data_IF_625899202548
#
_entry.id   IF_625899202548
#
_cell.length_a   1.000
_cell.length_b   1.000
_cell.length_c   1.000
_cell.angle_alpha   90.00
_cell.angle_beta   90.00
_cell.angle_gamma   90.00
#
_symmetry.space_group_name_H-M   'P 1'
#
loop_
_entity.id
_entity.type
_entity.pdbx_description
1 polymer ?
#
# COMPACT_ATOMS: atom_id res chain seq x y z
N UNK A 1 -17.03 68.75 -23.33
CA UNK A 1 -15.43 69.18 -23.00
C UNK A 1 -14.90 68.83 -21.37
N UNK A 2 -15.98 68.34 -20.78
CA UNK A 2 -15.21 67.82 -19.25
C UNK A 2 -15.23 66.67 -19.43
N UNK A 3 -15.67 65.56 -20.75
CA UNK A 3 -15.40 64.25 -20.44
C UNK A 3 -13.63 63.90 -21.05
N UNK A 4 -13.07 65.19 -22.30
CA UNK A 4 -11.79 63.97 -22.26
C UNK A 4 -10.45 64.73 -21.19
N UNK A 5 -10.95 65.78 -20.26
CA UNK A 5 -9.91 65.78 -19.07
C UNK A 5 -10.12 65.09 -17.92
N UNK A 6 -10.88 63.73 -17.84
CA UNK A 6 -11.24 62.97 -16.90
C UNK A 6 -10.44 61.41 -17.65
N UNK A 7 -10.37 61.13 -19.16
CA UNK A 7 -9.86 60.22 -19.57
C UNK A 7 -8.32 60.31 -19.67
N UNK A 8 -7.81 61.77 -19.73
CA UNK A 8 -6.48 61.28 -19.63
C UNK A 8 -5.57 61.68 -18.43
N UNK A 9 -6.48 62.22 -17.15
CA UNK A 9 -5.82 61.64 -16.18
C UNK A 9 -6.14 60.72 -15.68
N UNK A 10 -7.00 59.65 -16.23
CA UNK A 10 -7.27 58.07 -15.84
C UNK A 10 -5.86 56.90 -16.74
N UNK A 11 -5.64 57.94 -17.81
CA UNK A 11 -5.00 57.11 -18.99
C UNK A 11 -3.41 57.50 -17.92
N UNK A 12 -2.69 58.85 -17.39
CA UNK A 12 -2.33 58.51 -16.92
C UNK A 12 -1.78 58.09 -15.45
N UNK A 13 -2.69 57.98 -14.48
CA UNK A 13 -2.68 57.20 -13.40
C UNK A 13 -2.38 55.61 -13.57
N UNK A 14 -3.03 55.22 -15.23
CA UNK A 14 -2.90 53.56 -15.25
C UNK A 14 -0.79 53.38 -15.42
N UNK A 15 -0.31 54.34 -16.50
CA UNK A 15 0.54 54.79 -16.96
C UNK A 15 1.65 54.44 -15.47
N UNK A 16 1.34 55.11 -14.26
CA UNK A 16 2.46 55.55 -13.24
C UNK A 16 2.37 54.43 -12.78
N UNK A 17 1.05 53.83 -12.36
CA UNK A 17 1.07 52.65 -11.67
C UNK A 17 1.46 51.60 -12.30
N UNK A 18 1.31 51.10 -13.86
CA UNK A 18 2.25 50.17 -14.64
C UNK A 18 3.61 50.64 -13.78
N UNK A 19 3.97 51.26 -14.44
CA UNK A 19 5.87 51.82 -14.21
C UNK A 19 6.13 51.50 -13.26
N UNK A 20 5.83 51.57 -12.25
CA UNK A 20 5.41 51.41 -10.79
C UNK A 20 5.85 50.04 -10.24
N UNK A 21 4.69 49.03 -10.94
CA UNK A 21 4.41 47.46 -10.51
C UNK A 21 4.85 46.94 -11.41
N UNK A 22 5.31 46.99 -13.07
CA UNK A 22 5.60 46.23 -13.70
C UNK A 22 6.40 45.16 -13.58
N UNK A 23 7.46 45.30 -12.86
CA UNK A 23 8.69 44.43 -11.97
C UNK A 23 8.09 43.58 -11.00
N UNK A 24 7.36 43.91 -10.44
CA UNK A 24 6.75 42.61 -9.25
C UNK A 24 5.75 42.05 -10.37
N UNK A 25 4.79 42.63 -11.16
CA UNK A 25 3.98 41.68 -12.18
C UNK A 25 5.03 40.32 -13.32
N UNK A 26 5.86 40.95 -13.23
CA UNK A 26 6.84 39.99 -13.91
C UNK A 26 7.43 39.35 -13.50
N UNK A 27 7.66 39.71 -12.05
CA UNK A 27 8.00 38.50 -11.07
C UNK A 27 7.25 37.83 -10.76
N UNK A 28 6.17 37.88 -10.30
CA UNK A 28 4.91 36.96 -10.22
C UNK A 28 4.71 36.18 -10.97
N UNK A 29 4.41 36.63 -12.65
CA UNK A 29 4.59 36.20 -13.72
C UNK A 29 5.69 34.63 -14.12
N UNK A 30 6.61 35.32 -13.99
CA UNK A 30 7.73 34.01 -14.05
C UNK A 30 7.75 32.96 -12.99
N UNK A 31 7.77 33.45 -11.72
CA UNK A 31 7.40 32.29 -10.67
C UNK A 31 6.12 31.72 -10.97
N UNK A 32 5.02 32.58 -11.29
CA UNK A 32 3.51 31.17 -11.91
C UNK A 32 4.10 30.56 -13.08
N UNK A 33 4.92 30.66 -13.90
CA UNK A 33 4.96 30.11 -15.59
C UNK A 33 6.30 28.83 -14.60
N UNK A 34 6.90 29.65 -14.27
CA UNK A 34 8.06 28.58 -13.64
C UNK A 34 7.70 27.20 -12.86
N UNK A 35 6.58 27.44 -11.99
CA UNK A 35 5.98 26.61 -11.29
C UNK A 35 5.23 25.62 -12.29
N UNK A 36 4.40 26.14 -13.06
CA UNK A 36 3.69 25.41 -13.94
C UNK A 36 4.41 24.55 -14.68
N UNK A 37 5.48 24.91 -15.29
CA UNK A 37 6.04 23.93 -16.11
C UNK A 37 7.13 23.05 -15.69
N UNK A 38 7.49 23.22 -14.02
CA UNK A 38 7.89 22.91 -13.21
C UNK A 38 7.32 21.76 -12.74
N UNK A 39 6.20 21.76 -12.42
CA UNK A 39 5.11 20.71 -12.25
C UNK A 39 4.68 19.82 -13.65
N UNK A 40 4.23 20.33 -14.61
CA UNK A 40 4.17 19.45 -15.51
C UNK A 40 5.43 18.84 -15.64
N UNK A 41 6.43 19.08 -15.97
CA UNK A 41 7.57 18.24 -16.18
C UNK A 41 8.01 17.19 -14.96
N UNK A 42 7.27 17.23 -13.93
CA UNK A 42 7.57 16.27 -12.56
C UNK A 42 6.58 15.40 -13.45
N UNK A 43 5.19 15.71 -13.57
CA UNK A 43 3.87 14.95 -13.61
C UNK A 43 4.02 14.54 -14.79
N UNK A 44 5.26 14.34 -16.16
CA UNK A 44 5.54 13.78 -17.23
C UNK A 44 6.90 12.44 -16.71
N UNK A 45 7.50 13.26 -15.95
CA UNK A 45 8.15 12.36 -15.43
C UNK A 45 7.73 10.86 -14.56
N UNK A 46 6.90 11.75 -13.89
CA UNK A 46 6.28 10.31 -13.22
C UNK A 46 5.21 9.63 -14.36
N UNK A 47 4.58 9.99 -14.65
CA UNK A 47 4.24 9.45 -15.97
C UNK A 47 4.95 8.35 -16.46
N UNK A 48 5.80 8.45 -17.10
CA UNK A 48 7.06 7.74 -17.94
C UNK A 48 7.23 6.75 -17.24
N UNK A 49 7.77 6.77 -15.76
CA UNK A 49 8.13 6.05 -14.83
C UNK A 49 7.25 5.20 -14.40
N UNK A 50 5.58 5.17 -14.19
CA UNK A 50 4.63 4.58 -14.32
C UNK A 50 4.24 3.45 -15.40
N UNK A 51 4.43 4.34 -16.47
CA UNK A 51 4.57 3.59 -17.98
C UNK A 51 5.08 2.26 -18.35
N UNK A 52 6.71 2.65 -17.40
CA UNK A 52 7.69 1.51 -18.08
C UNK A 52 7.56 0.60 -17.11
N UNK A 53 7.25 0.84 -15.63
CA UNK A 53 7.07 0.10 -14.55
C UNK A 53 5.89 -0.41 -14.54
N UNK A 54 4.44 -0.28 -15.53
CA UNK A 54 3.81 -1.24 -15.98
C UNK A 54 4.31 -2.23 -16.64
N UNK A 55 4.95 -2.02 -17.96
CA UNK A 55 5.37 -2.66 -18.71
C UNK A 55 6.17 -3.80 -17.98
N UNK A 56 7.41 -3.53 -17.39
CA UNK A 56 7.80 -4.19 -17.15
C UNK A 56 7.08 -5.36 -15.83
N UNK A 57 5.70 -5.08 -15.31
CA UNK A 57 4.84 -5.93 -14.48
C UNK A 57 3.93 -6.66 -15.07
N UNK A 58 3.75 -6.70 -16.01
CA UNK A 58 3.36 -6.92 -17.46
C UNK A 58 4.69 -7.97 -18.16
N UNK A 59 5.57 -7.83 -17.99
CA UNK A 59 6.49 -9.02 -17.99
C UNK A 59 6.91 -9.76 -17.36
N UNK A 60 6.80 -9.81 -15.89
CA UNK A 60 7.26 -10.01 -15.17
C UNK A 60 5.78 -11.33 -15.26
N UNK A 61 4.88 -10.33 -15.08
CA UNK A 61 2.98 -11.71 -15.27
C UNK A 61 3.59 -13.04 -16.15
N UNK A 62 4.06 -12.34 -17.47
CA UNK A 62 3.91 -12.92 -18.34
C UNK A 62 5.33 -14.46 -18.11
N UNK A 63 6.41 -13.66 -17.47
CA UNK A 63 7.44 -14.68 -17.23
C UNK A 63 7.07 -16.16 -16.36
N UNK A 64 5.73 -15.54 -15.08
CA UNK A 64 5.26 -16.21 -14.26
C UNK A 64 4.82 -17.24 -15.16
N UNK A 65 3.44 -16.61 -15.50
CA UNK A 65 3.12 -17.41 -16.38
C UNK A 65 3.87 -19.17 -17.52
N UNK A 66 4.97 -18.61 -17.98
CA UNK A 66 6.15 -19.33 -18.84
C UNK A 66 6.82 -20.15 -17.61
N UNK A 67 6.38 -19.92 -16.49
CA UNK A 67 7.47 -20.66 -15.33
C UNK A 67 8.89 -20.49 -15.38
N UNK A 68 8.93 -19.23 -16.27
CA UNK A 68 10.61 -18.63 -15.85
C UNK A 68 10.30 -17.69 -15.05
N UNK A 69 10.85 -18.37 -13.70
CA UNK A 69 11.15 -17.69 -12.22
C UNK A 69 12.17 -16.53 -12.00
N UNK A 70 13.71 -16.94 -12.32
CA UNK A 70 14.90 -16.27 -12.56
C UNK A 70 14.55 -14.86 -13.74
N UNK A 71 13.99 -15.15 -14.29
CA UNK A 71 13.73 -13.90 -15.50
C UNK A 71 12.39 -12.93 -14.76
N UNK A 72 11.22 -13.53 -14.01
CA UNK A 72 10.42 -13.19 -13.61
C UNK A 72 10.72 -12.26 -11.88
N UNK A 73 11.70 -12.77 -11.37
CA UNK A 73 12.21 -12.46 -10.05
C UNK A 73 13.39 -11.20 -10.73
N UNK A 74 13.84 -11.18 -11.87
CA UNK A 74 15.18 -10.32 -11.71
C UNK A 74 13.91 -8.79 -12.41
N UNK A 75 12.85 -9.43 -12.94
CA UNK A 75 11.93 -8.08 -13.40
C UNK A 75 11.32 -7.58 -11.90
N UNK A 76 10.80 -7.85 -11.12
CA UNK A 76 10.57 -7.47 -9.90
C UNK A 76 11.22 -6.95 -9.16
N UNK A 77 12.89 -7.13 -9.21
CA UNK A 77 13.97 -6.87 -8.54
C UNK A 77 13.92 -5.32 -9.15
N UNK A 78 14.49 -5.38 -10.35
CA UNK A 78 14.64 -4.01 -11.11
C UNK A 78 13.14 -3.18 -10.57
N UNK A 79 11.86 -3.34 -10.79
CA UNK A 79 10.50 -2.60 -10.18
C UNK A 79 10.70 -2.49 -9.11
N UNK A 80 11.24 -2.81 -7.89
CA UNK A 80 11.53 -3.07 -6.46
C UNK A 80 13.17 -1.71 -6.42
N UNK A 81 13.45 -2.03 -7.45
CA UNK A 81 15.08 -0.97 -7.05
C UNK A 81 14.38 0.42 -8.25
N UNK A 82 14.55 0.13 -9.08
CA UNK A 82 14.12 1.55 -10.00
C UNK A 82 13.03 2.32 -9.97
N UNK A 83 11.66 1.76 -9.76
CA UNK A 83 10.62 1.87 -9.60
C UNK A 83 9.72 1.73 -8.12
N UNK A 84 10.41 1.65 -7.18
CA UNK A 84 9.97 1.82 -5.71
C UNK A 84 8.52 2.64 -5.03
N UNK A 85 8.54 3.94 -6.29
CA UNK A 85 7.48 4.81 -6.04
C UNK A 85 5.78 4.17 -6.75
N UNK A 86 6.22 3.46 -7.48
CA UNK A 86 5.14 3.19 -8.29
C UNK A 86 4.13 2.31 -7.45
N UNK A 87 3.00 2.04 -7.76
CA UNK A 87 2.09 0.99 -7.28
C UNK A 87 2.43 -0.55 -7.82
N UNK A 88 3.26 -0.58 -8.89
CA UNK A 88 3.63 -1.83 -9.75
C UNK A 88 4.78 -2.68 -9.14
N UNK A 89 5.47 -1.50 -8.80
CA UNK A 89 6.68 -2.33 -7.89
C UNK A 89 6.11 -3.35 -6.35
N UNK A 90 5.03 -1.90 -5.51
CA UNK A 90 4.61 -3.37 -4.63
C UNK A 90 3.54 -4.24 -5.29
N UNK A 91 3.09 -4.27 -5.77
CA UNK A 91 2.13 -5.21 -6.62
C UNK A 91 3.45 -6.58 -6.77
N UNK A 92 4.59 -6.04 -7.23
CA UNK A 92 5.46 -7.18 -7.50
C UNK A 92 6.22 -8.18 -6.96
N UNK A 93 6.31 -6.97 -5.45
CA UNK A 93 6.78 -7.69 -4.48
C UNK A 93 5.79 -8.30 -3.42
N UNK A 94 4.41 -7.77 -4.12
CA UNK A 94 3.27 -9.10 -2.95
C UNK A 94 3.32 -9.68 -3.54
N UNK A 95 3.14 -10.14 -5.18
CA UNK A 95 2.95 -11.35 -5.87
C UNK A 95 4.00 -12.59 -5.57
N UNK A 96 5.38 -11.48 -5.61
CA UNK A 96 6.32 -12.54 -5.90
C UNK A 96 7.13 -13.54 -4.23
N UNK A 97 5.94 -12.35 -3.22
CA UNK A 97 6.51 -13.23 -2.25
C UNK A 97 5.59 -14.36 -1.94
N UNK A 98 4.02 -13.90 -2.62
CA UNK A 98 3.40 -15.25 -2.92
C UNK A 98 3.98 -16.70 -3.28
N UNK A 99 4.55 -16.31 -4.74
CA UNK A 99 5.38 -17.53 -5.24
C UNK A 99 6.65 -17.68 -4.48
N UNK A 100 6.95 -16.95 -3.32
CA UNK A 100 7.98 -17.52 -2.84
C UNK A 100 7.62 -18.41 -1.44
N UNK A 101 6.57 -18.18 -1.06
CA UNK A 101 5.25 -19.09 -0.18
C UNK A 101 5.15 -20.51 -0.48
N UNK A 102 4.99 -20.07 -1.78
CA UNK A 102 4.43 -21.82 -2.93
C UNK A 102 5.60 -22.51 -2.91
N UNK A 103 6.72 -21.80 -2.63
CA UNK A 103 7.86 -22.51 -3.15
C UNK A 103 8.98 -23.04 -1.69
N UNK A 104 8.18 -22.57 -0.68
CA UNK A 104 8.77 -22.94 0.35
C UNK A 104 10.17 -21.77 0.78
N UNK A 105 10.39 -20.70 0.14
CA UNK A 105 11.13 -19.33 0.12
C UNK A 105 11.05 -18.55 1.02
N UNK A 106 10.71 -18.74 2.39
CA UNK A 106 10.12 -18.23 3.35
C UNK A 106 10.99 -16.99 3.73
N UNK A 107 12.19 -17.35 3.68
CA UNK A 107 13.22 -15.80 3.97
C UNK A 107 12.96 -14.65 3.21
N UNK A 108 13.04 -15.30 1.86
CA UNK A 108 12.77 -14.35 0.39
C UNK A 108 11.25 -13.83 0.65
N UNK A 109 10.29 -14.03 0.75
CA UNK A 109 9.00 -14.21 1.23
C UNK A 109 9.31 -12.65 1.36
N UNK A 110 9.85 -13.09 3.40
CA UNK A 110 9.61 -12.30 4.24
C UNK A 110 9.92 -10.98 4.05
N UNK A 111 11.31 -10.81 3.22
CA UNK A 111 11.83 -9.64 2.56
C UNK A 111 10.81 -8.78 2.32
N UNK A 112 10.63 -9.40 1.02
CA UNK A 112 9.44 -8.65 0.35
C UNK A 112 8.28 -8.33 0.71
N UNK A 113 8.34 -9.06 1.65
CA UNK A 113 6.71 -8.23 2.36
C UNK A 113 7.32 -7.15 3.38
N UNK A 114 8.41 -7.41 3.84
CA UNK A 114 8.72 -6.17 4.76
C UNK A 114 9.34 -4.89 4.05
N UNK A 115 9.78 -5.44 2.94
CA UNK A 115 9.88 -3.71 2.02
C UNK A 115 8.76 -3.55 1.70
N UNK A 116 7.53 -4.23 1.19
CA UNK A 116 6.20 -3.77 0.99
C UNK A 116 5.48 -2.57 2.25
N UNK A 117 6.31 -2.94 3.47
CA UNK A 117 5.72 -2.39 4.83
C UNK A 117 6.22 -1.08 4.95
N UNK A 118 7.33 -0.66 4.56
CA UNK A 118 8.74 0.19 4.67
C UNK A 118 8.62 1.03 3.98
N UNK A 119 8.33 0.68 2.58
CA UNK A 119 8.18 1.92 1.78
C UNK A 119 6.75 1.77 1.00
N UNK A 120 6.00 1.22 1.12
CA UNK A 120 4.69 1.87 0.40
C UNK A 120 3.90 2.85 1.47
N UNK A 121 2.82 3.69 0.99
CA UNK A 121 2.18 4.56 1.63
C UNK A 121 0.75 4.07 1.12
N UNK A 122 0.33 3.32 0.90
CA UNK A 122 -1.05 2.66 0.54
C UNK A 122 -1.63 2.02 1.81
N UNK A 123 -2.08 2.78 2.16
CA UNK A 123 -3.12 2.49 3.47
C UNK A 123 -3.96 1.23 3.55
N UNK A 124 -3.79 0.50 2.65
CA UNK A 124 -4.50 -0.78 1.87
C UNK A 124 -3.76 -1.96 1.80
N UNK A 125 -2.58 -1.60 1.58
CA UNK A 125 -1.59 -2.60 1.12
C UNK A 125 -0.27 -3.08 1.90
N UNK A 126 -0.16 -1.87 2.97
CA UNK A 126 0.89 -2.06 4.35
C UNK A 126 0.08 -2.92 5.31
N UNK A 127 -1.21 -2.89 5.90
CA UNK A 127 -1.58 -3.97 6.67
C UNK A 127 -1.83 -5.29 6.01
N UNK A 128 -1.99 -5.81 4.37
CA UNK A 128 -1.71 -6.53 3.84
C UNK A 128 -0.61 -7.34 3.88
N UNK A 129 0.24 -6.48 3.76
CA UNK A 129 1.46 -7.09 3.71
C UNK A 129 2.32 -7.31 5.51
N UNK A 130 1.69 -6.91 6.18
CA UNK A 130 2.38 -6.91 7.42
C UNK A 130 1.13 -8.60 8.12
N UNK A 131 -0.05 -8.35 7.39
CA UNK A 131 -0.55 -9.81 7.79
C UNK A 131 -0.42 -10.86 7.02
N UNK A 132 0.47 -11.20 5.85
CA UNK A 132 1.03 -12.04 5.10
C UNK A 132 2.02 -12.12 6.25
N UNK A 133 3.33 -11.40 6.33
CA UNK A 133 4.43 -11.26 6.85
C UNK A 133 3.88 -11.99 8.13
N UNK A 134 2.96 -11.69 8.79
CA UNK A 134 2.89 -12.49 10.03
C UNK A 134 2.26 -13.85 9.79
N UNK A 135 1.73 -14.49 8.89
CA UNK A 135 1.53 -15.63 8.55
C UNK A 135 3.34 -16.44 7.92
N UNK A 136 3.95 -15.94 7.63
CA UNK A 136 5.31 -15.98 6.90
C UNK A 136 5.62 -16.01 8.13
N UNK A 137 6.06 -15.24 9.20
CA UNK A 137 6.94 -15.73 10.70
C UNK A 137 5.80 -17.01 11.26
N UNK A 138 5.16 -16.96 11.40
CA UNK A 138 4.70 -18.11 12.05
C UNK A 138 4.67 -19.46 11.24
N UNK A 139 4.78 -19.67 9.79
CA UNK A 139 5.54 -20.81 9.12
C UNK A 139 6.76 -20.63 9.63
N UNK A 140 7.66 -19.89 9.69
CA UNK A 140 9.16 -20.27 10.70
C UNK A 140 9.25 -20.73 11.80
N UNK A 141 8.04 -20.83 12.03
CA UNK A 141 8.00 -21.28 13.70
C UNK A 141 8.59 -20.07 14.64
N UNK A 142 8.39 -19.09 14.42
CA UNK A 142 8.69 -17.57 14.98
C UNK A 142 7.24 -17.33 15.27
N UNK A 143 6.57 -17.95 16.40
CA UNK A 143 5.02 -17.36 16.62
C UNK A 143 4.88 -15.76 17.44
N UNK A 144 6.00 -15.58 18.58
CA UNK A 144 5.85 -14.62 18.80
C UNK A 144 6.10 -12.74 18.01
N UNK A 145 7.09 -13.46 17.01
CA UNK A 145 7.49 -12.19 16.08
C UNK A 145 6.05 -12.29 14.77
N UNK A 146 5.42 -13.10 14.74
CA UNK A 146 3.72 -12.74 13.98
C UNK A 146 2.80 -12.35 14.68
N UNK A 147 3.09 -12.55 16.30
CA UNK A 147 1.84 -11.94 17.31
C UNK A 147 2.11 -10.58 17.27
N UNK A 148 3.59 -10.37 17.44
CA UNK A 148 4.02 -8.56 17.35
C UNK A 148 3.73 -7.99 15.93
N UNK A 149 3.75 -8.38 14.63
CA UNK A 149 3.09 -8.13 13.08
C UNK A 149 1.73 -7.67 13.30
N UNK A 150 1.09 -8.10 14.42
CA UNK A 150 -0.57 -8.72 14.68
C UNK A 150 -0.83 -7.25 15.32
N UNK A 151 -0.22 -6.84 15.86
CA UNK A 151 -0.21 -5.51 17.01
C UNK A 151 -0.09 -4.05 16.42
N UNK A 152 0.20 -4.07 15.12
CA UNK A 152 0.30 -2.80 14.25
C UNK A 152 -1.19 -2.67 13.91
N UNK A 153 -0.89 -1.57 12.57
CA UNK A 153 -2.18 -1.13 12.50
C UNK A 153 -2.74 -2.04 10.80
N UNK A 154 -4.54 -2.46 11.58
CA UNK A 154 -4.93 -3.33 10.99
C UNK A 154 -5.89 -3.29 9.33
N UNK A 155 -5.82 -1.95 8.96
CA UNK A 155 -6.90 -1.13 8.05
C UNK A 155 -8.07 -1.89 8.05
N UNK A 156 -8.48 -2.56 6.45
CA UNK A 156 -9.38 -2.81 6.61
C UNK A 156 -9.44 -4.53 6.83
N UNK A 157 -8.44 -4.88 7.57
CA UNK A 157 -8.32 -6.43 7.87
C UNK A 157 -8.51 -7.10 9.11
N UNK A 158 -9.37 -6.33 9.58
CA UNK A 158 -9.36 -6.57 11.17
C UNK A 158 -9.58 -7.96 11.63
N UNK A 159 -10.85 -8.70 11.39
CA UNK A 159 -10.86 -9.87 11.23
C UNK A 159 -10.09 -10.98 10.98
N UNK A 160 -9.35 -10.73 9.85
CA UNK A 160 -8.39 -11.50 9.37
C UNK A 160 -6.90 -11.74 10.36
N UNK A 161 -6.70 -10.48 11.36
CA UNK A 161 -5.16 -9.67 11.91
C UNK A 161 -6.26 -11.12 13.52
N UNK A 162 -7.31 -10.79 13.95
CA UNK A 162 -7.74 -11.43 15.50
C UNK A 162 -7.99 -13.02 14.78
N UNK A 163 -8.64 -12.91 13.46
CA UNK A 163 -8.48 -14.65 13.32
C UNK A 163 -6.87 -15.47 13.37
N UNK A 164 -5.90 -14.61 12.41
CA UNK A 164 -4.68 -15.52 12.71
C UNK A 164 -4.08 -15.16 13.82
N UNK A 165 -4.67 -14.34 14.70
CA UNK A 165 -3.72 -14.28 16.14
C UNK A 165 -4.68 -14.99 17.37
N UNK A 166 -5.68 -15.92 16.82
CA UNK A 166 -6.47 -17.20 17.33
C UNK A 166 -5.96 -18.17 16.96
N UNK A 167 -5.82 -18.43 15.53
CA UNK A 167 -4.71 -19.33 15.31
C UNK A 167 -3.53 -19.77 15.81
N UNK A 168 -2.73 -18.55 15.83
CA UNK A 168 -1.33 -18.71 16.82
C UNK A 168 -1.41 -18.88 17.88
N UNK A 169 -2.50 -18.15 19.01
CA UNK A 169 -2.81 -18.61 19.97
C UNK A 169 -3.24 -20.35 20.23
N UNK A 170 -3.80 -20.98 19.58
CA UNK A 170 -4.18 -22.34 19.67
C UNK A 170 -2.88 -23.05 19.22
N UNK A 171 -1.84 -22.78 18.53
CA UNK A 171 -1.19 -23.45 18.16
C UNK A 171 0.06 -23.48 19.11
N UNK A 172 -0.05 -22.55 19.83
CA UNK A 172 0.53 -22.66 21.43
C UNK A 172 0.21 -22.92 22.74
N UNK A 173 -1.16 -23.78 22.24
CA UNK A 173 -1.93 -24.23 23.42
C UNK A 173 -2.75 -23.14 23.86
N UNK A 174 -2.77 -22.18 23.59
CA UNK A 174 -3.52 -21.24 24.56
C UNK A 174 -5.04 -21.40 23.70
N UNK A 175 -5.97 -22.32 24.32
CA UNK A 175 -7.50 -21.92 23.51
C UNK A 175 -7.95 -21.44 24.55
N UNK A 176 -7.83 -20.88 25.72
CA UNK A 176 -8.67 -19.05 26.19
C UNK A 176 -8.25 -17.98 25.07
N UNK A 177 -7.22 -17.50 25.18
CA UNK A 177 -6.84 -16.50 24.09
C UNK A 177 -7.15 -16.41 22.49
N UNK A 178 -6.99 -17.95 22.15
CA UNK A 178 -7.74 -18.24 21.05
C UNK A 178 -8.87 -18.01 20.76
N UNK A 179 -9.90 -18.45 21.73
CA UNK A 179 -11.25 -18.51 21.79
C UNK A 179 -11.44 -16.99 21.79
N UNK A 180 -11.09 -15.94 22.15
CA UNK A 180 -11.09 -14.42 22.67
C UNK A 180 -11.23 -13.81 21.19
N UNK A 181 -9.94 -14.26 20.10
CA UNK A 181 -9.54 -13.72 19.57
C UNK A 181 -10.33 -13.85 18.11
N UNK A 182 -11.28 -15.36 18.25
CA UNK A 182 -12.09 -15.40 17.13
C UNK A 182 -13.20 -15.05 17.41
N UNK A 183 -13.80 -14.96 18.34
CA UNK A 183 -14.86 -13.86 19.23
C UNK A 183 -14.96 -13.11 18.90
N UNK A 184 -13.47 -12.49 18.67
CA UNK A 184 -13.12 -10.76 18.56
C UNK A 184 -13.12 -10.59 16.79
N UNK A 185 -12.72 -11.25 15.82
CA UNK A 185 -12.70 -11.78 14.86
C UNK A 185 -14.15 -11.93 14.28
N UNK A 186 -15.20 -12.59 14.50
CA UNK A 186 -16.54 -12.71 14.46
C UNK A 186 -16.89 -11.56 14.51
N UNK A 187 -17.00 -10.73 15.57
CA UNK A 187 -17.61 -9.71 15.77
C UNK A 187 -17.22 -8.29 14.38
N UNK A 188 -16.07 -8.63 14.48
CA UNK A 188 -15.39 -7.63 13.09
C UNK A 188 -15.72 -7.51 11.97
N UNK A 189 -15.72 -9.23 11.08
CA UNK A 189 -15.97 -9.70 10.22
C UNK A 189 -17.29 -9.94 10.02
N UNK A 190 -18.32 -9.08 10.85
CA UNK A 190 -19.61 -9.39 10.49
C UNK A 190 -20.14 -8.65 9.21
N UNK A 191 -19.86 -9.07 8.15
CA UNK A 191 -19.89 -8.73 6.43
C UNK A 191 -20.93 -9.63 6.00
N UNK A 192 -22.49 -9.50 6.02
CA UNK A 192 -23.59 -10.26 5.17
C UNK A 192 -23.05 -10.70 3.61
N UNK A 193 -22.45 -10.06 3.15
CA UNK A 193 -21.52 -10.36 2.35
C UNK A 193 -20.40 -11.52 2.00
N UNK A 194 -19.68 -12.23 3.35
CA UNK A 194 -19.34 -13.19 3.11
C UNK A 194 -19.52 -13.91 4.33
N UNK A 195 -20.64 -15.11 4.21
CA UNK A 195 -21.05 -15.51 5.07
C UNK A 195 -20.00 -17.07 4.84
N UNK A 196 -19.28 -17.20 4.01
CA UNK A 196 -18.54 -18.64 4.29
C UNK A 196 -17.39 -18.46 5.47
N UNK A 197 -17.15 -17.34 5.35
CA UNK A 197 -15.72 -16.88 6.47
C UNK A 197 -16.45 -17.06 8.31
N UNK A 198 -17.41 -16.35 7.64
CA UNK A 198 -18.62 -16.05 9.29
C UNK A 198 -18.79 -17.88 9.52
N UNK A 199 -18.75 -18.81 8.80
CA UNK A 199 -18.77 -20.03 9.05
C UNK A 199 -17.81 -20.96 9.68
N UNK A 200 -16.82 -20.83 9.08
CA UNK A 200 -15.31 -20.91 9.02
C UNK A 200 -14.86 -20.74 10.30
N UNK A 201 -15.21 -19.29 10.96
CA UNK A 201 -14.98 -18.69 12.25
C UNK A 201 -15.36 -19.46 13.61
N UNK A 202 -16.77 -19.71 12.96
CA UNK A 202 -17.81 -19.94 14.01
C UNK A 202 -17.47 -21.10 14.31
N UNK A 203 -17.41 -22.39 13.42
CA UNK A 203 -16.69 -23.84 13.65
C UNK A 203 -15.01 -23.96 13.94
N UNK A 204 -14.08 -22.67 13.86
CA UNK A 204 -13.17 -22.94 15.06
C UNK A 204 -13.96 -22.75 16.66
N UNK A 205 -14.46 -21.96 16.53
CA UNK A 205 -14.93 -21.86 18.03
C UNK A 205 -15.98 -22.86 18.55
N UNK A 206 -16.30 -23.35 18.01
CA UNK A 206 -17.37 -24.94 18.14
C UNK A 206 -16.27 -25.85 18.93
N UNK A 207 -14.82 -26.15 17.74
CA UNK A 207 -14.28 -27.16 18.13
C UNK A 207 -13.33 -26.60 19.72
N UNK A 208 -12.98 -25.28 19.82
CA UNK A 208 -12.58 -24.91 21.04
C UNK A 208 -13.45 -25.34 22.16
N UNK A 209 -14.80 -25.10 21.97
CA UNK A 209 -15.44 -25.59 23.00
C UNK A 209 -16.02 -27.25 23.51
N UNK A 210 -15.95 -28.15 22.23
CA UNK A 210 -16.08 -29.98 22.43
C UNK A 210 -14.75 -30.26 23.31
N UNK A 211 -13.60 -29.83 22.65
CA UNK A 211 -12.80 -30.56 23.65
C UNK A 211 -12.25 -29.96 25.46
N UNK A 212 -13.16 -28.82 25.37
CA UNK A 212 -12.97 -28.54 27.22
C UNK A 212 -13.98 -29.52 27.95
N UNK A 213 -15.29 -30.33 27.35
CA UNK A 213 -15.99 -31.32 27.81
C UNK A 213 -15.77 -32.79 27.93
N UNK A 214 -14.38 -32.86 27.08
CA UNK A 214 -14.15 -34.15 26.93
C UNK A 214 -12.63 -34.26 27.36
#
# INVERSE_FOLDING_TARGET
MANDYDEDQQIEQIKRWWSENWKSLAAGLVIGLGGIFGWQGYQHHQMAQAAQASQMFEDMNNFLKEQKMDEANAAADELVKEYARTPYAVSAALKMAQQDVERDKLDDAAKRLQWVIDTSKDAGMVPLARLRLAKVRWQQQKPDDALKLLDGDRGNYPALFDELRGDIKLSQGDRAAARTAYEKALQEGANPAAPEQQGELQRKLDDLADAVAS
#
